data_IF_373694468717
#
_entry.id   IF_373694468717
#
_cell.length_a   1.000
_cell.length_b   1.000
_cell.length_c   1.000
_cell.angle_alpha   90.00
_cell.angle_beta   90.00
_cell.angle_gamma   90.00
#
_symmetry.space_group_name_H-M   'P 1'
#
loop_
_entity.id
_entity.type
_entity.pdbx_description
1 polymer ?
#
# COMPACT_ATOMS: atom_id res chain seq x y z
N UNK A 1 -35.16 -49.02 -43.63
CA UNK A 1 -34.16 -49.02 -42.95
C UNK A 1 -32.84 -48.04 -42.98
N UNK A 2 -32.53 -47.75 -44.17
CA UNK A 2 -31.74 -46.65 -44.27
C UNK A 2 -31.95 -45.05 -44.09
N UNK A 3 -33.49 -44.97 -44.26
CA UNK A 3 -33.42 -43.51 -43.57
C UNK A 3 -33.20 -43.49 -41.90
N UNK A 4 -33.84 -44.86 -41.41
CA UNK A 4 -33.24 -44.47 -39.75
C UNK A 4 -31.84 -44.54 -39.21
N UNK A 5 -30.64 -44.95 -39.99
CA UNK A 5 -29.22 -44.96 -40.26
C UNK A 5 -28.91 -43.53 -40.31
N UNK A 6 -29.57 -42.80 -41.28
CA UNK A 6 -29.23 -41.55 -41.45
C UNK A 6 -29.39 -40.37 -39.58
N UNK A 7 -30.80 -40.84 -39.66
CA UNK A 7 -31.09 -40.57 -38.18
C UNK A 7 -30.53 -40.29 -37.34
N UNK A 8 -30.21 -41.76 -36.99
CA UNK A 8 -29.18 -42.07 -35.97
C UNK A 8 -27.94 -41.88 -35.87
N UNK A 9 -27.01 -41.63 -37.07
CA UNK A 9 -25.90 -40.75 -37.33
C UNK A 9 -26.03 -39.50 -37.15
N UNK A 10 -26.91 -38.60 -37.23
CA UNK A 10 -26.86 -37.32 -37.20
C UNK A 10 -27.33 -37.05 -35.52
N UNK A 11 -27.21 -37.96 -34.80
CA UNK A 11 -27.96 -37.38 -32.81
C UNK A 11 -26.54 -37.81 -32.53
N UNK A 12 -25.48 -38.53 -33.13
CA UNK A 12 -24.25 -38.46 -32.61
C UNK A 12 -23.49 -37.21 -32.92
N UNK A 13 -23.63 -36.19 -33.58
CA UNK A 13 -23.03 -35.31 -33.43
C UNK A 13 -23.16 -34.16 -32.86
N UNK A 14 -24.12 -34.29 -31.69
CA UNK A 14 -24.89 -33.22 -30.66
C UNK A 14 -24.64 -33.16 -29.86
N UNK A 15 -23.33 -34.55 -29.53
CA UNK A 15 -23.01 -34.31 -28.35
C UNK A 15 -21.30 -33.91 -28.79
N UNK A 16 -21.00 -32.75 -28.84
CA UNK A 16 -19.51 -32.68 -29.60
C UNK A 16 -19.61 -31.69 -28.88
N UNK A 17 -18.52 -31.86 -27.50
CA UNK A 17 -17.61 -30.86 -26.70
C UNK A 17 -17.81 -29.55 -26.59
N UNK A 18 -18.07 -29.48 -24.49
CA UNK A 18 -18.58 -28.60 -24.05
C UNK A 18 -17.12 -28.10 -23.33
N UNK A 19 -16.14 -28.97 -23.70
CA UNK A 19 -14.65 -29.10 -23.30
C UNK A 19 -13.77 -28.39 -24.33
N UNK A 20 -14.23 -27.91 -25.77
CA UNK A 20 -13.53 -27.60 -26.58
C UNK A 20 -13.88 -26.14 -26.66
N UNK A 21 -14.69 -25.96 -26.01
CA UNK A 21 -15.08 -24.27 -25.92
C UNK A 21 -14.96 -23.89 -25.11
N UNK A 22 -14.63 -24.37 -23.82
CA UNK A 22 -13.80 -23.56 -22.36
C UNK A 22 -12.08 -23.54 -22.57
N UNK A 23 -12.05 -22.87 -23.93
CA UNK A 23 -10.30 -22.63 -23.53
C UNK A 23 -10.08 -21.88 -22.47
N UNK A 24 -9.69 -22.22 -21.41
CA UNK A 24 -9.33 -20.97 -20.42
C UNK A 24 -8.11 -20.64 -20.70
N UNK A 25 -7.56 -19.22 -21.08
CA UNK A 25 -6.71 -18.54 -21.11
C UNK A 25 -5.03 -19.50 -20.78
N UNK A 26 -4.30 -19.90 -21.04
CA UNK A 26 -3.02 -19.99 -20.62
C UNK A 26 -2.95 -19.45 -19.61
N UNK A 27 -3.13 -18.57 -19.54
CA UNK A 27 -2.37 -17.23 -18.55
C UNK A 27 -3.37 -16.47 -17.69
N UNK A 28 -4.69 -17.31 -17.41
CA UNK A 28 -5.47 -16.54 -16.38
C UNK A 28 -5.66 -17.72 -15.21
N UNK A 29 -4.83 -16.85 -14.44
CA UNK A 29 -4.81 -18.01 -13.23
C UNK A 29 -6.34 -17.42 -12.54
N UNK A 30 -7.39 -18.91 -12.45
CA UNK A 30 -8.47 -18.54 -11.71
C UNK A 30 -8.04 -17.67 -9.97
N UNK A 31 -8.82 -16.75 -9.85
CA UNK A 31 -8.86 -16.17 -8.65
C UNK A 31 -8.62 -16.20 -7.53
N UNK A 32 -9.67 -17.34 -7.09
CA UNK A 32 -9.49 -18.27 -6.17
C UNK A 32 -8.16 -19.48 -5.78
N UNK A 33 -7.74 -20.00 -7.42
CA UNK A 33 -6.17 -20.68 -7.26
C UNK A 33 -5.61 -19.98 -6.82
N UNK A 34 -5.52 -19.05 -7.18
CA UNK A 34 -4.26 -18.03 -6.56
C UNK A 34 -4.00 -17.69 -5.40
N UNK A 35 -5.35 -17.86 -4.82
CA UNK A 35 -5.54 -17.44 -3.35
C UNK A 35 -5.83 -18.32 -2.31
N UNK A 36 -5.68 -19.58 -2.73
CA UNK A 36 -5.45 -20.88 -2.07
C UNK A 36 -4.35 -21.04 -1.24
N UNK A 37 -3.09 -20.13 -1.65
CA UNK A 37 -1.65 -20.61 -1.17
C UNK A 37 -1.81 -19.46 -0.15
N UNK A 38 -0.15 -19.39 0.24
CA UNK A 38 0.17 -18.70 1.32
C UNK A 38 1.23 -17.42 0.05
N UNK A 39 1.24 -18.06 -1.12
CA UNK A 39 2.50 -17.38 -2.22
C UNK A 39 1.62 -16.51 -3.20
N UNK A 40 0.17 -16.77 -2.93
CA UNK A 40 -0.90 -15.75 -3.90
C UNK A 40 -0.96 -14.74 -2.87
N UNK A 41 -1.06 -14.59 -1.82
CA UNK A 41 -1.07 -13.80 -0.79
C UNK A 41 0.09 -12.80 -0.95
N UNK A 42 1.57 -13.60 -1.05
CA UNK A 42 2.34 -12.99 -0.72
C UNK A 42 2.66 -12.07 -1.85
N UNK A 43 2.13 -12.61 -3.14
CA UNK A 43 2.23 -11.74 -4.65
C UNK A 43 1.86 -10.53 -4.77
N UNK A 44 0.06 -11.12 -4.40
CA UNK A 44 -0.84 -10.02 -4.57
C UNK A 44 -0.33 -8.64 -3.39
N UNK A 45 0.34 -8.90 -2.44
CA UNK A 45 0.82 -7.58 -1.30
C UNK A 45 2.19 -7.12 -2.01
N UNK A 46 2.96 -8.23 -2.89
CA UNK A 46 4.01 -7.59 -3.45
C UNK A 46 3.54 -6.76 -4.39
N UNK A 47 2.46 -6.81 -4.98
CA UNK A 47 2.10 -6.08 -6.31
C UNK A 47 1.28 -4.83 -5.93
N UNK A 48 0.95 -5.04 -4.69
CA UNK A 48 0.66 -3.31 -4.34
C UNK A 48 1.80 -2.48 -3.65
N UNK A 49 2.79 -3.06 -3.26
CA UNK A 49 3.71 -2.63 -2.92
C UNK A 49 4.91 -2.24 -4.38
N UNK A 50 4.53 -2.85 -5.47
CA UNK A 50 5.42 -2.49 -6.38
C UNK A 50 4.50 -1.27 -7.56
N UNK A 51 3.27 -0.86 -6.62
CA UNK A 51 2.70 -0.19 -7.23
C UNK A 51 2.53 1.08 -6.74
N UNK A 52 2.98 0.99 -5.24
CA UNK A 52 3.33 2.16 -4.42
C UNK A 52 5.20 2.89 -4.81
N UNK A 53 5.47 1.91 -5.30
CA UNK A 53 7.00 2.28 -5.98
C UNK A 53 6.81 2.97 -7.16
N UNK A 54 5.50 3.03 -8.09
CA UNK A 54 5.16 3.98 -8.90
C UNK A 54 5.56 5.75 -8.94
N UNK A 55 6.03 6.07 -9.87
CA UNK A 55 6.67 7.83 -10.10
C UNK A 55 5.26 8.54 -9.76
N UNK A 56 3.95 8.13 -10.02
CA UNK A 56 2.75 8.88 -9.30
C UNK A 56 2.76 8.46 -8.15
N UNK A 57 2.87 7.68 -7.33
CA UNK A 57 3.25 7.72 -6.07
C UNK A 57 4.50 7.99 -5.16
N UNK A 58 5.03 6.67 -4.24
CA UNK A 58 6.47 6.99 -3.41
C UNK A 58 7.25 6.79 -4.47
N UNK A 59 7.74 6.41 -5.77
CA UNK A 59 8.57 6.44 -6.40
C UNK A 59 9.05 7.98 -7.00
N UNK A 60 8.57 8.77 -7.03
CA UNK A 60 8.66 9.97 -7.11
C UNK A 60 7.68 11.02 -6.63
N UNK A 61 6.18 11.37 -6.84
CA UNK A 61 5.59 12.55 -6.69
C UNK A 61 5.55 12.71 -5.12
N UNK A 62 5.43 11.39 -4.41
CA UNK A 62 4.81 11.66 -2.88
C UNK A 62 5.88 11.64 -2.06
N UNK A 63 7.23 11.64 -2.51
CA UNK A 63 8.55 11.75 -1.97
C UNK A 63 9.00 12.75 -2.20
N UNK A 64 10.13 12.75 -3.33
CA UNK A 64 11.01 13.59 -3.37
C UNK A 64 11.18 14.66 -4.35
N UNK A 65 9.78 14.24 -5.74
CA UNK A 65 9.51 15.04 -6.64
C UNK A 65 8.44 16.08 -6.40
N UNK A 66 7.08 15.55 -6.74
CA UNK A 66 5.81 16.77 -6.60
C UNK A 66 5.97 17.33 -5.13
N UNK A 67 5.59 16.75 -3.59
CA UNK A 67 5.88 17.15 -2.60
C UNK A 67 6.69 18.03 -2.05
N UNK A 68 7.91 17.77 -2.76
CA UNK A 68 9.71 18.66 -2.40
C UNK A 68 9.42 19.65 -2.98
N UNK A 69 8.90 19.97 -4.11
CA UNK A 69 8.82 20.76 -5.01
C UNK A 69 7.40 22.09 -4.14
N UNK A 70 6.82 21.88 -4.14
CA UNK A 70 5.62 22.53 -3.31
C UNK A 70 6.09 22.19 -1.85
N UNK A 71 7.27 21.97 -1.14
CA UNK A 71 7.71 22.78 0.23
C UNK A 71 9.03 23.16 0.17
N UNK A 72 9.01 23.74 -1.71
CA UNK A 72 9.90 24.52 -1.67
C UNK A 72 11.42 24.36 -1.65
N UNK A 73 11.60 23.12 -1.49
CA UNK A 73 13.30 22.22 -1.07
C UNK A 73 14.05 22.84 -2.45
N UNK A 74 13.65 22.95 -3.53
CA UNK A 74 14.52 23.15 -4.75
C UNK A 74 14.71 24.64 -5.50
N UNK A 75 15.88 24.80 -5.87
CA UNK A 75 16.02 26.23 -6.22
C UNK A 75 15.34 26.30 -7.20
N UNK A 76 14.75 27.11 -7.37
CA UNK A 76 14.21 28.14 -8.48
C UNK A 76 15.08 27.67 -9.88
N UNK A 77 16.16 27.94 -9.60
CA UNK A 77 17.12 28.16 -11.27
C UNK A 77 17.74 26.31 -11.64
N UNK A 78 17.35 25.79 -10.62
CA UNK A 78 17.52 23.89 -11.09
C UNK A 78 16.33 23.45 -11.79
N UNK A 79 15.32 24.16 -12.31
CA UNK A 79 14.32 23.37 -11.85
C UNK A 79 13.70 23.71 -13.27
N UNK A 80 13.32 22.80 -14.18
CA UNK A 80 12.74 22.99 -16.01
C UNK A 80 11.53 23.68 -15.47
N UNK A 81 10.98 23.92 -16.85
CA UNK A 81 10.12 24.74 -17.32
C UNK A 81 8.42 24.23 -16.07
N UNK A 82 8.03 23.06 -16.84
CA UNK A 82 7.47 21.97 -15.93
C UNK A 82 7.22 22.01 -14.34
N UNK A 83 7.83 21.99 -13.79
CA UNK A 83 7.97 22.16 -12.64
C UNK A 83 8.26 23.53 -12.08
N UNK A 84 8.25 24.66 -12.76
CA UNK A 84 7.92 26.56 -12.21
C UNK A 84 6.46 26.45 -11.86
N UNK A 85 5.88 26.09 -12.90
CA UNK A 85 4.25 25.99 -12.49
C UNK A 85 4.01 25.41 -10.98
N UNK A 86 4.47 24.49 -10.70
CA UNK A 86 4.42 23.61 -9.43
C UNK A 86 4.85 24.37 -8.56
N UNK A 87 5.60 25.39 -8.35
CA UNK A 87 6.29 26.32 -7.26
C UNK A 87 5.28 27.16 -7.17
N UNK A 88 4.46 27.89 -8.56
CA UNK A 88 3.53 28.62 -8.02
C UNK A 88 2.02 28.33 -8.19
N UNK A 89 1.82 26.78 -8.06
CA UNK A 89 0.73 26.54 -7.66
C UNK A 89 -0.30 26.55 -8.52
N UNK A 90 -0.12 26.44 -10.02
CA UNK A 90 -0.94 26.69 -10.86
C UNK A 90 -1.84 25.49 -10.96
N UNK A 91 -2.97 25.44 -10.04
CA UNK A 91 -3.61 24.11 -10.25
C UNK A 91 -3.89 23.96 -11.62
N UNK A 92 -4.57 24.16 -12.27
CA UNK A 92 -4.88 23.98 -13.62
C UNK A 92 -3.80 22.94 -14.85
N UNK A 93 -2.20 23.87 -14.51
CA UNK A 93 -1.06 23.19 -14.90
C UNK A 93 -0.78 21.82 -14.59
N UNK A 94 -1.74 21.23 -12.96
CA UNK A 94 -1.10 20.32 -12.19
C UNK A 94 -2.30 19.64 -11.97
N UNK A 95 -3.40 19.52 -12.92
CA UNK A 95 -4.66 18.60 -12.35
C UNK A 95 -4.35 17.13 -12.93
N UNK A 96 -3.34 16.75 -13.97
CA UNK A 96 -2.47 15.68 -14.23
C UNK A 96 -1.72 15.21 -13.26
N UNK A 97 -1.38 15.36 -12.73
CA UNK A 97 -0.76 14.72 -11.47
C UNK A 97 -1.40 14.35 -10.57
N UNK A 98 -2.35 15.57 -10.17
CA UNK A 98 -3.42 14.82 -9.06
C UNK A 98 -4.39 13.67 -9.47
N UNK A 99 -4.72 13.48 -11.14
CA UNK A 99 -5.54 12.33 -11.65
C UNK A 99 -4.18 11.37 -11.52
N UNK A 100 -3.42 11.15 -11.31
CA UNK A 100 -2.35 10.56 -11.55
C UNK A 100 -2.17 9.78 -10.29
N UNK A 101 -2.01 10.84 -8.70
CA UNK A 101 -2.05 10.30 -8.11
C UNK A 101 -3.25 9.53 -6.78
N UNK A 102 -4.18 10.48 -7.49
CA UNK A 102 -5.50 9.75 -6.70
C UNK A 102 -5.82 8.40 -7.30
N UNK A 103 -5.86 8.31 -8.78
CA UNK A 103 -5.95 7.19 -9.95
C UNK A 103 -5.16 5.70 -9.23
N UNK A 104 -3.72 6.28 -9.13
CA UNK A 104 -3.03 5.45 -8.61
C UNK A 104 -2.65 4.99 -7.37
N UNK A 105 -3.69 5.34 -6.12
CA UNK A 105 -3.62 5.39 -4.90
C UNK A 105 -5.00 4.85 -4.34
N UNK A 106 -6.11 4.88 -5.64
CA UNK A 106 -7.13 4.12 -5.43
C UNK A 106 -7.35 2.89 -6.33
N UNK A 107 -6.30 2.71 -7.19
CA UNK A 107 -6.29 0.91 -7.81
C UNK A 107 -5.22 0.56 -6.67
N UNK A 108 -4.33 1.06 -5.99
CA UNK A 108 -3.84 0.79 -5.01
C UNK A 108 -4.53 -0.14 -3.83
N UNK A 109 -5.10 0.93 -3.05
CA UNK A 109 -6.66 0.45 -2.63
C UNK A 109 -7.15 -0.86 -2.38
N UNK A 110 -7.85 -0.70 -4.28
CA UNK A 110 -8.41 -1.63 -4.90
C UNK A 110 -7.54 -3.14 -4.42
N UNK A 111 -6.68 -3.13 -4.97
CA UNK A 111 -5.23 -4.43 -4.86
C UNK A 111 -5.06 -4.84 -3.23
N UNK A 112 -5.04 -3.87 -2.16
CA UNK A 112 -5.07 -3.88 -0.74
C UNK A 112 -6.87 -4.45 -0.54
N UNK A 113 -7.42 -4.15 -1.11
CA UNK A 113 -8.89 -4.76 -0.97
C UNK A 113 -8.99 -6.10 -0.99
N UNK A 114 -8.82 -6.24 -2.22
CA UNK A 114 -8.54 -7.56 -2.74
C UNK A 114 -8.30 -8.57 -2.07
N UNK A 115 -6.85 -8.85 -1.22
CA UNK A 115 -6.09 -9.75 -0.42
C UNK A 115 -6.84 -9.50 0.66
N UNK A 116 -7.85 -8.50 1.20
CA UNK A 116 -8.08 -8.34 2.27
C UNK A 116 -10.21 -9.19 1.86
N UNK A 117 -10.49 -9.07 1.11
CA UNK A 117 -11.65 -10.21 0.51
C UNK A 117 -11.22 -11.66 0.40
N UNK A 118 -10.38 -11.85 0.19
CA UNK A 118 -9.49 -12.92 0.01
C UNK A 118 -9.22 -13.54 1.28
N UNK A 119 -8.74 -13.37 2.13
CA UNK A 119 -8.48 -13.16 3.86
C UNK A 119 -9.57 -13.40 4.19
N UNK A 120 -11.17 -12.88 3.93
CA UNK A 120 -12.25 -12.90 4.83
C UNK A 120 -12.54 -14.71 4.83
N UNK A 121 -12.14 -14.90 3.28
CA UNK A 121 -12.55 -16.76 2.94
C UNK A 121 -11.47 -17.61 3.75
N UNK A 122 -10.80 -17.36 4.28
CA UNK A 122 -10.13 -18.28 5.21
C UNK A 122 -10.10 -17.63 6.51
N UNK A 123 -9.62 -18.99 7.20
CA UNK A 123 -9.19 -19.13 8.42
C UNK A 123 -7.96 -19.16 9.37
N UNK A 124 -7.28 -18.34 9.98
CA UNK A 124 -6.49 -18.11 10.58
C UNK A 124 -5.35 -18.82 11.02
N UNK A 125 -6.42 -20.10 11.42
CA UNK A 125 -5.42 -21.49 11.77
C UNK A 125 -5.21 -22.13 10.30
N UNK A 126 -5.30 -21.72 9.17
CA UNK A 126 -5.17 -22.44 7.85
C UNK A 126 -4.28 -21.92 6.84
N UNK A 127 -3.62 -20.86 7.60
CA UNK A 127 -2.69 -20.55 7.12
C UNK A 127 -1.41 -19.57 7.99
N UNK A 128 -0.26 -20.00 7.41
CA UNK A 128 0.72 -19.45 7.88
C UNK A 128 1.25 -17.85 8.75
N UNK A 129 1.07 -17.19 7.62
CA UNK A 129 1.25 -15.92 7.83
C UNK A 129 0.17 -14.76 7.83
N UNK A 130 -1.01 -15.30 8.31
CA UNK A 130 -2.42 -14.99 8.08
C UNK A 130 -2.34 -13.69 8.61
N UNK A 131 -2.37 -13.52 10.00
CA UNK A 131 -2.24 -12.48 10.66
C UNK A 131 -1.40 -10.88 10.16
N UNK A 132 0.16 -11.39 9.71
CA UNK A 132 1.00 -10.41 8.61
C UNK A 132 0.08 -10.05 7.73
N UNK A 133 -0.28 -10.56 6.46
CA UNK A 133 -0.64 -10.50 5.53
C UNK A 133 -1.66 -9.30 5.49
N UNK A 134 -2.63 -9.91 6.91
CA UNK A 134 -4.09 -9.23 6.95
C UNK A 134 -3.46 -7.95 7.77
N UNK A 135 -2.92 -7.95 8.56
CA UNK A 135 -2.00 -6.45 9.36
C UNK A 135 -1.49 -5.47 8.34
N UNK A 136 -0.31 -6.29 7.51
CA UNK A 136 0.14 -5.52 5.95
C UNK A 136 -1.18 -4.85 5.37
N UNK A 137 -2.17 -5.59 5.25
CA UNK A 137 -3.11 -5.02 3.85
C UNK A 137 -4.21 -3.79 4.74
N UNK A 138 -4.31 -4.31 6.21
CA UNK A 138 -5.24 -2.92 6.94
C UNK A 138 -4.03 -1.41 6.74
N UNK A 139 -2.68 -1.73 6.90
CA UNK A 139 -1.96 -0.57 6.95
C UNK A 139 -1.57 0.14 6.16
N UNK A 140 -1.48 -0.66 4.59
CA UNK A 140 -1.48 0.12 3.65
C UNK A 140 -2.91 0.71 2.81
N UNK A 141 -4.01 0.10 3.65
CA UNK A 141 -4.96 0.70 3.13
C UNK A 141 -5.33 2.17 4.01
N UNK A 142 -4.97 1.87 5.53
CA UNK A 142 -4.70 2.84 6.43
C UNK A 142 -3.66 4.34 6.07
N UNK A 143 -2.73 3.69 5.32
CA UNK A 143 -1.48 4.63 4.97
C UNK A 143 -1.78 5.72 3.59
N UNK A 144 -2.50 4.89 2.79
CA UNK A 144 -2.94 5.61 1.51
C UNK A 144 -4.00 6.33 1.37
N UNK A 145 -5.16 5.68 2.54
CA UNK A 145 -6.79 6.69 2.69
C UNK A 145 -5.52 8.15 3.29
N UNK A 146 -5.15 7.62 4.34
CA UNK A 146 -4.02 9.03 4.88
C UNK A 146 -3.77 10.02 3.89
N UNK A 147 -2.73 9.54 3.62
CA UNK A 147 -1.73 10.21 2.73
C UNK A 147 -2.87 10.78 1.36
N UNK A 148 -3.99 10.21 0.97
CA UNK A 148 -5.00 10.75 -0.03
C UNK A 148 -5.61 12.09 0.73
N UNK A 149 -6.32 11.61 1.70
CA UNK A 149 -6.78 12.56 2.80
C UNK A 149 -6.19 13.55 2.60
N UNK A 150 -4.77 13.89 3.30
CA UNK A 150 -4.09 14.93 3.34
C UNK A 150 -3.75 16.11 2.59
N UNK A 151 -3.88 15.25 0.95
CA UNK A 151 -3.58 15.67 -0.42
C UNK A 151 -4.96 16.65 -0.99
N UNK A 152 -6.10 16.05 -0.64
CA UNK A 152 -7.17 16.12 -1.09
C UNK A 152 -8.15 16.76 -0.61
N UNK A 153 -8.21 17.07 0.75
CA UNK A 153 -9.30 17.75 1.70
C UNK A 153 -8.64 18.41 3.07
N UNK A 154 -9.14 19.79 3.49
CA UNK A 154 -9.18 20.30 4.57
C UNK A 154 -8.30 19.52 5.70
N UNK A 155 -7.49 20.31 6.58
CA UNK A 155 -7.32 19.90 7.34
C UNK A 155 -8.43 19.54 8.69
N UNK A 156 -8.04 18.85 9.39
CA UNK A 156 -9.18 18.31 10.60
C UNK A 156 -8.99 19.11 11.43
N UNK A 157 -8.32 19.94 11.74
CA UNK A 157 -8.41 20.88 13.58
C UNK A 157 -8.83 22.22 12.90
N UNK A 158 -8.83 22.43 11.44
CA UNK A 158 -9.59 23.93 11.17
C UNK A 158 -10.81 23.20 10.08
N UNK A 159 -10.93 22.19 9.86
CA UNK A 159 -12.92 21.72 8.94
C UNK A 159 -13.05 20.33 9.56
N UNK A 160 -13.09 19.54 10.87
CA UNK A 160 -13.17 18.24 10.57
C UNK A 160 -14.32 17.51 10.18
N UNK A 161 -15.62 18.75 9.73
CA UNK A 161 -17.04 18.30 9.25
C UNK A 161 -17.11 18.39 7.80
N UNK A 162 -15.71 19.55 6.92
CA UNK A 162 -15.78 19.29 5.70
C UNK A 162 -15.70 18.16 5.22
N UNK A 163 -15.74 17.91 4.07
CA UNK A 163 -15.79 17.05 2.41
C UNK A 163 -14.69 16.30 2.31
N UNK A 164 -14.33 15.46 2.84
CA UNK A 164 -12.62 14.66 3.11
C UNK A 164 -12.66 13.19 1.45
N UNK A 165 -12.40 12.04 1.41
CA UNK A 165 -12.77 11.20 0.73
C UNK A 165 -13.26 10.45 0.71
N UNK A 166 -13.76 9.54 -0.16
CA UNK A 166 -14.20 8.24 0.04
C UNK A 166 -12.82 7.40 0.74
N UNK A 167 -13.49 6.54 1.85
CA UNK A 167 -12.63 5.30 2.65
C UNK A 167 -13.52 3.78 1.94
N UNK A 168 -12.60 3.69 0.64
CA UNK A 168 -13.02 2.30 0.28
C UNK A 168 -12.25 0.78 0.95
N UNK A 169 -13.34 0.23 1.00
CA UNK A 169 -13.34 -0.81 2.03
C UNK A 169 -13.35 -2.18 1.34
N UNK A 170 -13.90 -2.03 0.16
CA UNK A 170 -14.39 -3.72 -0.85
C UNK A 170 -13.44 -3.55 -2.01
N UNK A 171 -13.54 -5.01 -2.47
CA UNK A 171 -12.47 -4.86 -3.51
C UNK A 171 -14.50 -5.24 -4.60
N UNK A 172 -14.91 -4.10 -5.48
CA UNK A 172 -15.77 -3.96 -5.82
C UNK A 172 -16.27 -2.88 -7.04
N UNK A 173 -16.58 -2.96 -8.13
CA UNK A 173 -16.71 -1.54 -8.83
C UNK A 173 -17.96 -0.66 -8.58
N UNK A 174 -17.89 -0.15 -7.50
CA UNK A 174 -18.90 0.47 -6.74
C UNK A 174 -18.78 1.81 -6.69
N UNK A 175 -19.59 2.64 -6.19
CA UNK A 175 -19.67 4.60 -6.02
C UNK A 175 -19.35 4.54 -4.66
N UNK A 176 -18.39 4.34 -4.15
CA UNK A 176 -18.19 5.20 -3.06
C UNK A 176 -18.06 6.13 -2.35
N UNK A 177 -19.28 6.43 -1.05
CA UNK A 177 -19.74 7.69 -1.03
C UNK A 177 -18.89 8.35 -0.29
N UNK A 178 -18.26 10.21 -0.19
CA UNK A 178 -17.16 10.80 0.41
C UNK A 178 -18.03 11.04 1.85
N UNK A 179 -16.74 10.81 2.61
CA UNK A 179 -16.58 10.12 4.29
C UNK A 179 -16.58 12.24 4.81
N UNK A 180 -16.86 12.77 5.79
CA UNK A 180 -16.23 13.90 6.56
C UNK A 180 -14.82 13.61 6.44
N UNK A 181 -13.97 14.58 6.50
CA UNK A 181 -12.53 14.83 7.51
C UNK A 181 -12.34 13.83 8.70
N UNK A 182 -13.35 13.95 9.38
CA UNK A 182 -13.02 13.51 10.80
C UNK A 182 -13.61 11.92 10.86
N UNK A 183 -14.46 11.37 9.85
CA UNK A 183 -14.50 10.25 9.52
C UNK A 183 -14.04 9.40 9.21
N UNK A 184 -12.68 10.30 7.98
CA UNK A 184 -11.57 8.95 7.48
C UNK A 184 -10.68 9.28 8.96
N UNK A 185 -10.68 10.27 9.51
CA UNK A 185 -9.48 9.53 10.55
C UNK A 185 -9.67 8.54 11.44
N UNK A 186 -10.71 9.18 11.65
CA UNK A 186 -11.24 7.44 12.47
C UNK A 186 -11.37 6.29 12.03
N UNK A 187 -11.87 5.97 10.58
CA UNK A 187 -11.51 4.92 9.95
C UNK A 187 -9.70 4.14 9.65
N UNK A 188 -8.91 5.46 8.99
CA UNK A 188 -7.52 4.96 9.71
C UNK A 188 -7.30 4.72 11.20
N UNK A 189 -8.07 5.43 11.92
CA UNK A 189 -7.09 4.81 13.26
C UNK A 189 -7.63 3.18 13.53
N UNK A 190 -8.80 3.22 12.98
CA UNK A 190 -9.51 1.54 13.24
C UNK A 190 -8.31 0.96 12.49
N UNK A 191 -8.69 0.78 11.42
CA UNK A 191 -7.54 0.23 10.68
C UNK A 191 -6.41 -0.24 10.93
N UNK A 192 -5.50 0.99 11.56
CA UNK A 192 -4.28 0.87 11.97
C UNK A 192 -3.95 0.13 13.35
N UNK A 193 -4.94 0.37 13.84
CA UNK A 193 -5.38 -0.45 15.34
C UNK A 193 -5.45 -2.15 15.18
N UNK A 194 -5.93 -2.22 14.50
CA UNK A 194 -6.35 -3.57 13.80
C UNK A 194 -5.41 -4.23 13.32
N UNK A 195 -4.39 -3.76 12.13
CA UNK A 195 -2.82 -3.73 11.68
C UNK A 195 -2.02 -3.44 12.98
N UNK A 196 -2.05 -2.66 14.10
CA UNK A 196 -1.15 -3.34 15.12
C UNK A 196 -1.27 -4.34 15.83
N UNK A 197 -2.30 -5.36 16.40
CA UNK A 197 -3.12 -6.10 17.31
C UNK A 197 -2.51 -7.22 15.98
N UNK A 198 -2.66 -7.26 15.01
CA UNK A 198 -2.05 -8.03 14.42
C UNK A 198 -0.62 -8.61 14.14
N UNK A 199 0.20 -7.26 13.63
CA UNK A 199 1.52 -7.54 13.51
C UNK A 199 2.08 -7.55 14.79
N UNK A 200 2.10 -8.09 15.51
CA UNK A 200 2.58 -8.39 17.41
C UNK A 200 4.06 -9.34 16.44
N UNK A 201 3.71 -10.35 15.59
CA UNK A 201 4.87 -10.77 15.44
C UNK A 201 6.06 -10.03 14.81
N UNK A 202 5.97 -8.71 14.32
CA UNK A 202 7.03 -8.41 14.18
C UNK A 202 8.05 -7.94 15.34
N UNK A 203 7.89 -8.05 16.63
CA UNK A 203 8.52 -8.08 17.57
C UNK A 203 9.57 -8.81 17.75
N UNK A 204 9.56 -10.42 17.09
CA UNK A 204 10.67 -10.86 16.94
C UNK A 204 11.35 -11.33 15.47
N UNK A 205 10.43 -10.73 14.39
CA UNK A 205 11.31 -10.77 13.23
C UNK A 205 12.16 -9.55 12.83
N UNK A 206 11.28 -8.54 12.91
CA UNK A 206 12.17 -7.05 12.88
C UNK A 206 13.70 -7.26 13.72
N UNK A 207 14.37 -7.33 13.74
CA UNK A 207 16.05 -7.40 14.87
C UNK A 207 16.53 -6.53 13.93
N UNK A 208 17.46 -5.85 14.89
CA UNK A 208 18.42 -5.10 14.93
C UNK A 208 19.95 -5.50 15.21
N UNK A 209 21.36 -5.71 14.57
CA UNK A 209 21.65 -5.48 13.02
C UNK A 209 20.68 -6.43 12.35
N UNK A 210 19.97 -5.65 11.37
CA UNK A 210 19.30 -6.63 10.27
C UNK A 210 19.88 -7.60 9.53
N UNK A 211 19.20 -8.72 9.67
CA UNK A 211 19.74 -10.24 9.16
C UNK A 211 18.80 -10.51 7.65
N UNK A 212 19.68 -10.77 6.95
CA UNK A 212 19.00 -11.37 5.67
C UNK A 212 18.93 -13.21 6.01
N UNK A 213 17.69 -13.43 5.63
CA UNK A 213 17.60 -14.70 6.14
C UNK A 213 17.20 -15.54 4.50
N UNK A 214 17.96 -16.18 3.75
CA UNK A 214 17.64 -16.35 2.14
C UNK A 214 16.55 -17.12 2.03
N UNK A 215 15.57 -17.76 3.66
CA UNK A 215 15.27 -19.11 2.64
C UNK A 215 13.75 -18.77 3.69
N UNK A 216 13.10 -17.60 3.97
CA UNK A 216 11.72 -17.20 3.98
C UNK A 216 11.57 -15.46 4.05
N UNK A 217 11.27 -15.68 2.31
CA UNK A 217 11.53 -14.64 1.58
C UNK A 217 10.53 -13.21 2.42
N UNK A 218 9.02 -13.85 3.16
CA UNK A 218 7.86 -13.03 3.70
C UNK A 218 8.45 -12.22 4.74
N UNK A 219 8.98 -13.62 5.87
CA UNK A 219 9.16 -12.75 7.20
C UNK A 219 10.63 -12.30 7.26
N UNK A 220 10.91 -12.34 6.05
CA UNK A 220 12.49 -11.72 6.47
C UNK A 220 12.54 -10.04 5.83
N UNK A 221 13.20 -8.92 5.80
CA UNK A 221 13.63 -7.68 5.26
C UNK A 221 11.83 -6.88 6.10
N UNK A 222 11.60 -7.21 7.24
CA UNK A 222 10.30 -6.61 7.56
C UNK A 222 10.42 -5.11 7.37
N UNK A 223 11.80 -4.41 7.43
CA UNK A 223 11.49 -2.49 7.07
C UNK A 223 11.25 -2.30 5.33
N UNK A 224 10.58 -3.31 4.50
CA UNK A 224 10.48 -2.84 3.56
C UNK A 224 8.33 -3.69 3.27
N UNK A 225 8.09 -4.19 4.31
CA UNK A 225 6.96 -4.54 4.47
C UNK A 225 6.40 -3.89 5.62
N UNK A 226 4.95 -3.26 5.65
CA UNK A 226 4.57 -2.64 6.32
C UNK A 226 3.91 -3.16 8.21
N UNK A 227 5.45 -2.83 8.86
CA UNK A 227 5.49 -3.30 9.92
C UNK A 227 4.85 -2.90 11.42
N UNK A 228 4.67 -3.54 12.43
CA UNK A 228 4.38 -3.21 13.66
C UNK A 228 4.49 -1.63 14.02
N UNK A 229 5.82 -1.45 13.36
CA UNK A 229 6.46 0.29 14.28
C UNK A 229 5.86 0.98 13.03
N UNK A 230 6.25 0.40 11.63
CA UNK A 230 5.13 1.27 10.69
C UNK A 230 3.48 1.75 11.22
N UNK A 231 3.05 0.64 12.02
CA UNK A 231 1.61 0.86 12.19
C UNK A 231 1.76 1.85 13.65
N UNK A 232 2.52 1.73 14.67
CA UNK A 232 2.49 2.39 15.64
C UNK A 232 2.92 3.67 15.06
N UNK A 233 4.18 3.78 14.04
CA UNK A 233 4.83 5.30 14.11
C UNK A 233 3.72 6.15 13.10
N UNK A 234 2.65 5.69 12.05
CA UNK A 234 1.53 6.16 11.65
C UNK A 234 0.59 6.79 12.60
N UNK A 235 0.19 5.68 13.68
CA UNK A 235 -0.70 6.27 14.60
C UNK A 235 -0.42 7.01 15.48
N UNK A 236 1.09 7.80 15.66
CA UNK A 236 1.40 9.18 15.94
C UNK A 236 1.46 9.79 15.01
N UNK A 237 1.85 9.70 13.95
CA UNK A 237 1.54 10.69 13.34
C UNK A 237 -0.11 10.67 13.21
N UNK A 238 -1.13 10.24 12.99
CA UNK A 238 -2.49 10.45 12.65
C UNK A 238 -2.86 11.09 13.69
N UNK A 239 -2.38 10.52 14.98
CA UNK A 239 -3.15 11.61 16.21
C UNK A 239 -2.58 13.01 16.63
N UNK A 240 -1.42 12.78 16.03
CA UNK A 240 -0.90 14.70 16.42
C UNK A 240 -1.63 15.22 15.12
N UNK A 241 -1.51 15.30 14.02
CA UNK A 241 -2.35 15.73 13.02
C UNK A 241 -4.03 16.35 13.71
N UNK A 242 -4.89 14.71 14.26
CA UNK A 242 -5.94 15.21 14.96
C UNK A 242 -5.77 16.22 16.20
N UNK A 243 -4.65 16.54 16.55
CA UNK A 243 -4.99 17.49 17.78
C UNK A 243 -4.31 16.97 19.01
N UNK A 244 -4.95 15.11 18.65
CA UNK A 244 -4.76 14.10 20.22
C UNK A 244 -3.00 13.95 20.95
N UNK A 245 -2.64 14.86 21.16
CA UNK A 245 -1.34 14.90 21.48
C UNK A 245 -0.75 13.67 22.99
N UNK A 246 -1.88 13.46 23.40
CA UNK A 246 -1.60 12.24 24.69
C UNK A 246 -1.39 10.89 23.92
N UNK A 247 -2.60 10.17 22.93
CA UNK A 247 -2.37 9.30 21.86
C UNK A 247 -1.00 9.66 21.09
N UNK A 248 -0.60 11.06 20.60
CA UNK A 248 0.46 10.41 19.94
C UNK A 248 1.69 10.48 20.42
N UNK A 249 1.95 11.27 21.78
CA UNK A 249 3.13 10.39 22.58
C UNK A 249 2.79 9.15 22.75
N UNK A 250 1.86 8.45 23.26
CA UNK A 250 1.81 7.20 23.34
C UNK A 250 2.37 6.40 22.37
N UNK A 251 2.13 6.72 20.84
CA UNK A 251 2.47 5.45 19.69
C UNK A 251 4.08 5.70 19.61
N UNK A 252 4.37 7.33 19.55
CA UNK A 252 5.88 8.04 19.55
C UNK A 252 6.84 6.72 20.43
N UNK A 253 6.04 6.79 21.58
CA UNK A 253 7.32 5.96 22.55
C UNK A 253 7.23 4.35 22.20
N UNK A 254 6.12 3.66 22.06
CA UNK A 254 5.93 2.48 21.53
C UNK A 254 7.29 2.20 20.83
N UNK A 255 7.47 3.12 19.74
CA UNK A 255 8.53 3.23 18.58
C UNK A 255 9.60 3.44 18.86
N UNK A 256 10.00 4.66 20.45
CA UNK A 256 11.19 4.81 20.52
C UNK A 256 11.35 3.96 21.47
N UNK A 257 11.17 3.39 22.33
CA UNK A 257 11.08 2.58 23.64
C UNK A 257 11.59 0.97 22.97
N UNK A 258 10.92 0.60 21.85
CA UNK A 258 11.15 -0.31 21.24
C UNK A 258 12.72 -1.12 21.13
N UNK A 259 13.14 0.31 21.14
CA UNK A 259 15.65 0.22 20.78
C UNK A 259 15.63 -0.46 19.77
N UNK A 260 14.35 -0.78 18.64
CA UNK A 260 14.85 -1.12 17.26
C UNK A 260 15.44 -0.28 16.40
N UNK A 261 15.17 0.85 16.86
CA UNK A 261 15.32 2.03 15.45
C UNK A 261 16.32 2.79 15.64
N UNK A 262 17.80 2.63 16.14
CA UNK A 262 18.62 3.40 16.90
C UNK A 262 19.29 4.45 16.51
N UNK A 263 19.07 5.73 16.72
CA UNK A 263 20.05 7.02 15.55
C UNK A 263 21.37 6.54 15.54
N UNK A 264 21.55 6.98 14.27
CA UNK A 264 22.46 7.08 13.19
C UNK A 264 23.50 8.11 13.98
N UNK A 265 24.78 7.83 14.17
CA UNK A 265 26.06 8.11 14.70
C UNK A 265 26.05 9.53 13.92
N UNK A 266 26.29 10.93 14.23
CA UNK A 266 26.54 11.76 13.57
C UNK A 266 27.79 11.84 12.76
N UNK A 267 28.77 10.99 13.23
CA UNK A 267 30.11 10.88 11.75
C UNK A 267 29.82 9.94 10.89
N UNK A 268 28.69 9.06 11.10
CA UNK A 268 28.20 8.35 9.70
C UNK A 268 27.47 9.19 8.80
N UNK A 269 26.79 10.71 9.34
CA UNK A 269 25.59 10.95 8.32
C UNK A 269 26.63 11.45 6.93
N UNK A 270 27.89 11.36 6.84
CA UNK A 270 28.46 11.79 5.76
C UNK A 270 28.36 10.38 4.55
N UNK A 271 28.00 9.35 5.03
CA UNK A 271 27.94 8.10 4.27
C UNK A 271 26.39 8.03 4.01
N UNK A 272 25.56 8.34 4.58
CA UNK A 272 23.88 8.69 4.14
C UNK A 272 23.93 10.14 3.11
N UNK A 273 24.99 10.93 2.84
CA UNK A 273 25.51 12.17 1.60
C UNK A 273 25.89 11.10 0.32
N UNK A 274 26.69 10.06 0.49
CA UNK A 274 26.80 9.61 -0.24
C UNK A 274 25.94 7.99 -0.95
N UNK A 275 24.83 8.15 -0.12
CA UNK A 275 23.67 7.27 -0.93
C UNK A 275 23.56 5.90 -0.15
N UNK A 276 23.92 5.79 0.98
CA UNK A 276 23.98 4.95 1.59
C UNK A 276 22.95 4.69 3.00
N UNK A 277 21.29 4.31 2.91
CA UNK A 277 20.45 4.30 3.33
C UNK A 277 20.66 3.96 4.93
N UNK A 278 20.76 4.55 5.76
CA UNK A 278 20.75 4.49 7.43
C UNK A 278 20.27 2.80 7.58
N UNK A 279 20.36 1.84 7.49
CA UNK A 279 19.10 0.83 7.43
C UNK A 279 18.66 0.63 9.42
N UNK A 280 19.31 1.91 10.08
CA UNK A 280 19.16 1.65 11.11
C UNK A 280 18.19 2.34 12.00
N UNK A 281 17.46 3.23 11.04
CA UNK A 281 17.09 4.62 11.68
C UNK A 281 15.27 4.39 10.38
N UNK A 282 15.73 3.54 9.27
CA UNK A 282 14.12 3.28 8.55
C UNK A 282 13.48 2.39 9.35
N UNK A 283 11.96 2.73 9.94
CA UNK A 283 10.88 1.99 10.11
C UNK A 283 10.76 1.33 9.35
N UNK A 284 9.92 1.95 8.05
CA UNK A 284 9.27 1.25 6.73
C UNK A 284 9.47 2.14 5.16
N UNK A 285 10.02 0.95 4.81
CA UNK A 285 10.15 1.99 3.32
C UNK A 285 9.66 0.77 2.13
N UNK A 286 9.26 1.65 1.05
CA UNK A 286 9.14 0.92 -0.18
C UNK A 286 10.02 0.74 -0.79
N UNK A 287 10.36 -0.01 -1.10
CA UNK A 287 11.60 -0.96 -2.35
C UNK A 287 11.22 -0.46 -3.90
N UNK A 288 12.75 0.57 -4.52
CA UNK A 288 12.57 0.67 -5.77
C UNK A 288 13.32 0.48 -6.42
N UNK A 289 13.82 -0.17 -7.33
CA UNK A 289 14.68 0.22 -8.50
C UNK A 289 15.07 1.31 -9.17
N UNK A 290 13.73 1.77 -9.73
CA UNK A 290 13.37 2.90 -10.32
C UNK A 290 14.22 4.23 -10.28
N UNK A 291 14.76 4.66 -8.67
CA UNK A 291 15.14 6.12 -8.74
C UNK A 291 16.50 6.57 -9.50
N UNK A 292 17.24 5.35 -9.82
CA UNK A 292 18.07 5.55 -10.31
C UNK A 292 18.26 5.85 -12.31
N UNK A 293 17.08 5.67 -12.68
CA UNK A 293 16.74 5.66 -13.79
C UNK A 293 15.60 7.06 -14.19
N UNK A 294 15.45 8.13 -13.33
CA UNK A 294 14.89 9.31 -13.53
C UNK A 294 16.01 10.45 -12.58
N UNK A 295 17.10 10.04 -12.10
CA UNK A 295 17.95 11.47 -11.80
C UNK A 295 19.08 10.96 -12.88
#
# INVERSE_FOLDING_TARGET
MRKYCILFLSLFFLVACDDFLSVKPKAEIVEHVYFDTPEGFEDALYGAYSTLSASALYGEYLSWGLLDVFAQYYKKNSINDNVKSMLILEHEKLRSYYNLIWNKGYETIGYVNNVLRNLERKSENSMHYYKLYKGEALGLRAYLHFDLLRLFAPHVGSKPNAQGIPYVTIYEVAVSPFKTVSEVYDLVIKDLKEAELLLQEDETLLVYPRKFVLNDGFATCREIHFNLYAAQALLARVYWMKGDLENALIYARKVIDSGKFPLEDKLNIRSFVAGTITEKEAIWGVYTTQILDNV
#
